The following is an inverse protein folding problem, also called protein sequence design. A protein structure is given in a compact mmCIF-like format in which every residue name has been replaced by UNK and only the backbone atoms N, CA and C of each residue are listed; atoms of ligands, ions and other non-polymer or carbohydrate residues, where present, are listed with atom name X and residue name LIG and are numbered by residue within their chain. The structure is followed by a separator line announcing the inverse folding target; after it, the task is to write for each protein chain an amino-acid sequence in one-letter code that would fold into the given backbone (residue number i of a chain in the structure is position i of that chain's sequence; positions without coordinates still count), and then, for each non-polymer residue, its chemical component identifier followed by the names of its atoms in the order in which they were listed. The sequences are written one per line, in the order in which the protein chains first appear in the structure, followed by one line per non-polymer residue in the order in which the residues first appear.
data_IF_000544919675
#
_entry.id   IF_000544919675
#
_cell.length_a   1.000
_cell.length_b   1.000
_cell.length_c   1.000
_cell.angle_alpha   90.00
_cell.angle_beta   90.00
_cell.angle_gamma   90.00
#
_symmetry.space_group_name_H-M   'P 1'
#
loop_
_entity.id
_entity.type
_entity.pdbx_description
1 polymer ?
#
# COMPACT_ATOMS: atom_id res chain seq x y z
N UNK A 1 8.90 -21.60 -2.18
CA UNK A 1 8.04 -21.14 -2.10
C UNK A 1 7.74 -21.23 -0.63
N UNK A 2 8.69 -21.68 0.28
CA UNK A 2 8.33 -21.63 2.01
C UNK A 2 8.29 -20.13 2.15
N UNK A 3 9.38 -19.17 1.88
CA UNK A 3 10.16 -18.14 2.29
C UNK A 3 9.26 -16.79 1.91
N UNK A 4 8.49 -17.04 1.01
CA UNK A 4 7.35 -16.27 0.35
C UNK A 4 5.99 -16.19 1.31
N UNK A 5 5.28 -14.80 1.56
CA UNK A 5 4.19 -14.37 2.70
C UNK A 5 3.69 -14.53 1.53
N UNK A 6 2.12 -14.47 1.43
CA UNK A 6 0.96 -14.33 0.56
C UNK A 6 -0.20 -13.95 1.08
N UNK A 7 -0.59 -12.35 1.46
CA UNK A 7 -1.77 -11.80 2.11
C UNK A 7 -2.99 -11.63 1.47
N UNK A 8 -4.11 -11.98 1.88
CA UNK A 8 -4.87 -11.34 1.12
C UNK A 8 -5.35 -10.25 2.02
N UNK A 9 -5.89 -9.66 1.40
CA UNK A 9 -6.88 -7.86 2.06
C UNK A 9 -8.43 -8.25 2.62
N UNK A 10 -7.66 -7.87 4.09
CA UNK A 10 -9.60 -8.16 4.78
C UNK A 10 -10.29 -7.39 4.23
N UNK A 11 -10.50 -6.49 3.57
CA UNK A 11 -11.80 -5.54 2.51
C UNK A 11 -12.25 -7.18 2.19
N UNK A 12 -11.89 -8.29 1.49
CA UNK A 12 -12.56 -9.45 1.08
C UNK A 12 -13.51 -10.31 2.62
N UNK A 13 -13.43 -9.97 3.24
CA UNK A 13 -13.78 -11.03 4.54
C UNK A 13 -15.00 -9.90 5.38
N UNK A 14 -15.43 -8.67 4.89
CA UNK A 14 -16.25 -7.94 5.12
C UNK A 14 -17.79 -8.11 4.89
N UNK A 15 -17.99 -9.47 3.92
CA UNK A 15 -19.20 -10.27 3.68
C UNK A 15 -20.06 -11.26 4.33
N UNK A 16 -20.92 -12.19 4.21
CA UNK A 16 -21.58 -12.81 5.17
C UNK A 16 -20.93 -14.34 4.66
N UNK A 17 -20.20 -14.23 3.75
CA UNK A 17 -19.89 -15.67 3.24
C UNK A 17 -18.16 -15.49 3.84
N UNK A 18 -17.55 -14.63 4.64
CA UNK A 18 -15.96 -14.98 4.74
C UNK A 18 -15.72 -16.32 5.55
N UNK A 19 -16.24 -17.04 5.48
CA UNK A 19 -15.91 -18.61 6.16
C UNK A 19 -15.52 -19.39 5.06
N UNK A 20 -16.54 -19.47 4.16
CA UNK A 20 -16.37 -20.03 2.86
C UNK A 20 -15.12 -19.62 2.35
N UNK A 21 -14.97 -18.31 1.86
CA UNK A 21 -13.99 -17.32 1.01
C UNK A 21 -12.79 -18.03 1.63
N UNK A 22 -12.59 -17.76 3.02
CA UNK A 22 -11.41 -17.83 3.68
C UNK A 22 -10.74 -19.78 3.59
N UNK A 23 -11.73 -20.10 3.79
CA UNK A 23 -11.85 -22.00 3.79
C UNK A 23 -11.49 -22.03 2.00
N UNK A 24 -11.44 -21.61 1.40
CA UNK A 24 -11.34 -21.63 -0.19
C UNK A 24 -9.70 -21.27 -0.24
N UNK A 25 -9.59 -20.02 -0.20
CA UNK A 25 -8.34 -19.35 0.16
C UNK A 25 -6.99 -20.49 0.57
N UNK A 26 -7.54 -21.37 1.90
CA UNK A 26 -6.67 -22.23 3.33
C UNK A 26 -6.54 -23.26 2.17
N UNK A 27 -7.40 -23.52 1.80
CA UNK A 27 -7.10 -24.82 0.52
C UNK A 27 -6.69 -24.92 -0.79
N UNK A 28 -6.53 -23.39 -1.55
CA UNK A 28 -5.70 -23.01 -2.50
C UNK A 28 -4.36 -22.85 -1.96
N UNK A 29 -3.99 -22.57 -0.96
CA UNK A 29 -2.91 -22.49 -0.48
C UNK A 29 -1.81 -23.75 0.05
N UNK A 30 -2.71 -24.29 0.93
CA UNK A 30 -2.30 -25.57 1.37
C UNK A 30 -2.34 -26.17 -0.53
N UNK A 31 -2.64 -26.63 -1.18
CA UNK A 31 -2.41 -27.24 -2.51
C UNK A 31 -1.37 -26.23 -3.18
N UNK A 32 -1.01 -25.29 -3.45
CA UNK A 32 -0.03 -24.51 -3.65
C UNK A 32 1.57 -24.73 -2.43
N UNK A 33 1.07 -25.23 -1.79
CA UNK A 33 2.38 -25.43 -0.66
C UNK A 33 2.90 -23.89 0.15
N UNK A 34 2.15 -23.19 0.06
CA UNK A 34 2.63 -21.58 0.24
C UNK A 34 2.05 -21.53 1.88
N UNK A 35 2.41 -20.25 2.33
CA UNK A 35 1.74 -19.73 3.40
C UNK A 35 0.96 -18.52 3.17
N UNK A 36 0.03 -18.33 3.69
CA UNK A 36 -1.20 -17.31 3.44
C UNK A 36 -1.50 -16.57 5.04
N UNK A 37 -1.55 -14.90 4.85
CA UNK A 37 -2.08 -14.65 6.13
C UNK A 37 -3.32 -13.40 5.11
N UNK A 38 -3.39 -12.52 6.12
CA UNK A 38 -4.82 -11.55 5.91
C UNK A 38 -3.80 -9.83 5.95
N UNK A 39 -3.79 -8.87 5.06
CA UNK A 39 -3.81 -7.74 5.93
C UNK A 39 -4.80 -7.06 5.94
N UNK A 40 -4.62 -6.87 7.22
CA UNK A 40 -5.88 -5.89 7.60
C UNK A 40 -5.46 -4.33 6.93
N UNK A 41 -6.88 -3.70 6.57
CA UNK A 41 -7.07 -3.05 5.97
C UNK A 41 -6.78 -1.65 6.57
N UNK A 42 -7.08 -0.46 6.01
CA UNK A 42 -7.23 1.11 7.25
C UNK A 42 -8.78 1.24 6.83
N UNK A 43 -9.82 0.90 6.49
CA UNK A 43 -11.09 0.42 6.39
C UNK A 43 -11.72 -0.48 7.35
N UNK A 44 -10.63 -0.84 8.28
CA UNK A 44 -11.11 -2.34 8.91
C UNK A 44 -12.07 -2.16 10.66
N UNK A 45 -12.69 -2.96 10.79
CA UNK A 45 -14.08 -3.11 11.54
C UNK A 45 -13.59 -4.06 12.69
N UNK A 46 -13.94 -4.16 13.67
CA UNK A 46 -13.99 -4.98 14.73
C UNK A 46 -14.52 -6.39 14.45
N UNK A 47 -15.35 -6.46 14.04
CA UNK A 47 -15.90 -7.44 13.37
C UNK A 47 -15.36 -8.71 13.15
N UNK A 48 -14.67 -8.50 11.52
CA UNK A 48 -13.77 -9.12 10.83
C UNK A 48 -12.24 -9.55 11.44
N UNK A 49 -11.73 -8.82 12.51
CA UNK A 49 -10.75 -8.46 13.69
C UNK A 49 -10.97 -9.60 13.93
N UNK A 50 -11.89 -9.50 15.09
CA UNK A 50 -12.27 -10.69 15.66
C UNK A 50 -12.76 -12.26 15.40
N UNK A 51 -13.40 -12.11 13.88
CA UNK A 51 -13.20 -13.64 12.68
C UNK A 51 -12.09 -13.93 12.69
N UNK A 52 -10.97 -12.87 12.27
CA UNK A 52 -9.67 -13.56 11.92
C UNK A 52 -9.30 -13.82 12.81
N UNK A 53 -8.94 -13.34 13.96
CA UNK A 53 -8.11 -13.57 15.42
C UNK A 53 -9.14 -15.16 15.97
N UNK A 54 -10.14 -15.12 15.38
CA UNK A 54 -10.75 -16.53 15.94
C UNK A 54 -10.51 -17.60 15.58
N UNK A 55 -10.00 -17.67 14.08
CA UNK A 55 -9.98 -18.46 12.93
C UNK A 55 -8.39 -18.82 12.87
N UNK A 56 -7.57 -18.03 14.09
CA UNK A 56 -6.06 -17.82 14.09
C UNK A 56 -5.40 -17.49 12.83
N UNK A 57 -6.13 -16.77 11.72
CA UNK A 57 -4.99 -16.57 10.48
C UNK A 57 -4.36 -15.32 11.03
N UNK A 58 -2.76 -15.50 10.36
CA UNK A 58 -1.74 -14.88 10.38
C UNK A 58 -2.24 -13.26 9.78
N UNK A 59 -1.83 -12.06 10.48
CA UNK A 59 -2.07 -10.91 10.19
C UNK A 59 -0.81 -10.18 10.14
N UNK A 60 -1.00 -9.40 9.08
CA UNK A 60 0.02 -8.16 9.10
C UNK A 60 -1.01 -6.75 8.58
N UNK A 61 -0.62 -5.35 8.89
CA UNK A 61 -1.71 -4.58 8.73
C UNK A 61 -1.47 -3.22 8.34
N UNK A 62 -2.32 -2.71 7.44
CA UNK A 62 -2.11 -1.45 6.78
C UNK A 62 -2.93 -0.19 7.71
N UNK A 63 -1.46 0.11 8.28
CA UNK A 63 -2.00 1.49 8.83
C UNK A 63 -2.51 2.83 8.41
N UNK A 64 -3.25 3.67 9.14
CA UNK A 64 -3.30 3.51 10.33
C UNK A 64 -5.19 2.48 10.61
N UNK A 65 -4.74 1.55 11.54
CA UNK A 65 -6.22 0.90 12.01
C UNK A 65 -7.13 1.57 12.83
N UNK A 66 -8.53 1.53 12.79
CA UNK A 66 -9.73 1.74 13.54
C UNK A 66 -9.04 3.54 14.08
N UNK A 67 -8.04 4.75 13.21
CA UNK A 67 -8.10 5.58 13.63
C UNK A 67 -8.77 6.77 12.65
N UNK A 68 -9.02 8.14 13.52
CA UNK A 68 -9.67 9.02 12.73
C UNK A 68 -8.91 9.57 11.99
N UNK A 69 -7.43 9.88 12.01
CA UNK A 69 -6.60 10.44 11.30
C UNK A 69 -5.45 9.94 10.25
N UNK A 70 -5.36 9.64 9.00
CA UNK A 70 -4.38 9.28 8.50
C UNK A 70 -3.31 10.01 8.77
N UNK A 71 -1.56 9.03 8.50
CA UNK A 71 -0.59 9.53 9.09
C UNK A 71 0.04 10.33 8.29
N UNK A 72 0.53 11.35 8.41
CA UNK A 72 1.74 12.34 7.94
C UNK A 72 2.67 13.31 8.34
N UNK A 73 4.06 12.14 8.28
CA UNK A 73 5.02 11.99 9.11
C UNK A 73 5.62 13.82 8.06
N UNK A 74 5.54 13.85 7.31
CA UNK A 74 5.44 15.94 6.73
C UNK A 74 4.91 17.15 7.80
N UNK A 75 4.01 16.63 8.75
CA UNK A 75 3.42 17.73 9.13
C UNK A 75 4.28 18.79 10.33
N UNK A 76 3.79 19.40 10.82
CA UNK A 76 4.86 20.49 11.61
C UNK A 76 4.12 19.62 13.03
N UNK A 77 3.40 19.76 13.59
CA UNK A 77 2.83 19.29 14.31
C UNK A 77 2.63 17.81 14.50
N UNK A 78 3.48 16.78 14.95
CA UNK A 78 3.22 15.19 14.79
C UNK A 78 2.62 14.70 16.25
N UNK A 79 2.04 15.18 17.22
CA UNK A 79 1.78 15.20 18.40
C UNK A 79 0.43 13.80 18.06
N UNK A 80 -0.23 14.28 17.42
CA UNK A 80 -1.51 13.13 17.31
C UNK A 80 -1.44 11.95 16.19
N UNK A 81 -0.18 12.26 15.19
CA UNK A 81 0.63 10.86 14.69
C UNK A 81 0.74 9.83 15.85
N UNK A 82 2.01 10.51 16.69
CA UNK A 82 3.01 9.68 17.99
C UNK A 82 1.17 8.71 18.41
N UNK A 83 0.33 9.35 18.98
CA UNK A 83 -0.96 9.11 19.53
C UNK A 83 -1.40 8.19 19.07
N UNK A 84 -1.80 7.88 17.49
CA UNK A 84 -2.34 7.17 16.18
C UNK A 84 -1.36 5.99 16.72
N UNK A 85 -0.16 6.24 15.96
CA UNK A 85 0.62 5.57 16.00
C UNK A 85 0.92 4.14 17.25
N UNK A 86 1.08 4.88 18.48
CA UNK A 86 0.51 4.35 20.11
C UNK A 86 -0.21 3.03 20.01
N UNK A 87 -1.75 3.88 19.70
CA UNK A 87 -2.65 3.10 19.58
C UNK A 87 -2.94 1.78 18.73
N UNK A 88 -1.88 2.13 17.59
CA UNK A 88 -1.85 0.96 16.53
C UNK A 88 -1.08 -0.12 17.26
N UNK A 89 0.43 -0.06 17.81
CA UNK A 89 1.07 -0.23 18.50
C UNK A 89 0.24 -1.29 19.11
N UNK A 90 -0.80 -1.21 20.26
CA UNK A 90 -1.21 -1.70 21.05
C UNK A 90 -2.37 -2.66 20.22
N UNK A 91 -2.85 -2.46 19.70
CA UNK A 91 -3.96 -3.41 18.79
C UNK A 91 -2.71 -4.51 18.07
N UNK A 92 -1.91 -4.23 17.71
CA UNK A 92 -1.15 -4.77 17.16
C UNK A 92 -0.39 -6.06 18.07
N UNK A 93 -0.07 -5.89 18.85
CA UNK A 93 0.25 -6.41 20.33
C UNK A 93 -1.08 -7.53 20.89
N UNK A 94 -1.90 -7.02 20.82
CA UNK A 94 -3.21 -7.74 20.79
C UNK A 94 -3.80 -8.93 19.41
N UNK A 95 -2.99 -8.29 18.27
CA UNK A 95 -3.51 -8.96 16.96
C UNK A 95 -2.35 -10.19 16.92
N UNK A 96 -1.34 -10.11 17.37
CA UNK A 96 -0.25 -10.53 17.07
C UNK A 96 0.59 -10.00 15.62
N UNK A 97 0.10 -8.73 15.53
CA UNK A 97 0.74 -8.73 14.14
C UNK A 97 2.37 -7.58 14.39
N UNK A 98 3.39 -8.10 13.35
CA UNK A 98 4.58 -7.81 13.29
C UNK A 98 5.21 -6.74 12.25
N UNK A 99 3.87 -6.92 11.14
CA UNK A 99 4.56 -5.69 9.94
C UNK A 99 3.15 -5.21 9.79
N UNK A 100 3.65 -4.21 9.05
CA UNK A 100 2.59 -2.90 8.80
C UNK A 100 3.21 -2.01 8.11
N UNK A 101 2.38 -1.70 6.97
CA UNK A 101 2.96 -0.48 6.42
C UNK A 101 2.05 0.85 6.04
N UNK A 102 1.85 1.72 5.65
CA UNK A 102 1.01 2.80 5.66
C UNK A 102 1.86 3.79 4.72
N UNK A 103 0.40 5.00 4.22
CA UNK A 103 0.81 5.98 3.69
C UNK A 103 1.29 6.87 4.56
N UNK A 104 2.35 7.93 4.08
CA UNK A 104 2.79 8.68 5.52
C UNK A 104 3.22 10.34 4.70
N UNK A 105 3.00 10.54 3.76
CA UNK A 105 3.86 11.78 2.86
C UNK A 105 2.44 12.39 2.10
N UNK A 106 1.72 13.46 2.97
CA UNK A 106 1.47 14.74 1.92
C UNK A 106 1.54 16.18 2.19
N UNK A 107 1.41 16.88 1.86
CA UNK A 107 2.00 18.33 1.41
C UNK A 107 0.92 19.17 2.12
N UNK A 108 0.73 18.81 3.65
CA UNK A 108 -0.22 19.56 4.16
C UNK A 108 0.49 19.17 5.87
N UNK A 109 0.29 20.76 5.84
CA UNK A 109 0.18 20.92 7.63
C UNK A 109 -0.76 20.47 8.92
N UNK A 110 -2.31 20.37 7.98
CA UNK A 110 -3.01 20.07 8.68
C UNK A 110 -3.09 18.46 9.04
N UNK A 111 -4.06 18.31 9.80
CA UNK A 111 -4.38 16.37 9.82
C UNK A 111 -5.08 15.88 8.70
N UNK A 112 -4.67 14.91 8.07
CA UNK A 112 -5.16 14.23 7.40
C UNK A 112 -6.58 13.00 7.83
N UNK A 113 -7.93 13.29 7.13
CA UNK A 113 -8.97 12.58 7.96
C UNK A 113 -8.65 11.03 7.38
N UNK A 114 -9.32 9.74 7.83
CA UNK A 114 -9.03 8.78 7.86
C UNK A 114 -10.06 8.82 6.97
N UNK A 115 -9.99 8.03 5.54
CA UNK A 115 -10.99 7.29 4.51
C UNK A 115 -11.51 6.13 5.11
N UNK A 116 -12.83 5.32 4.83
CA UNK A 116 -13.23 4.68 4.98
C UNK A 116 -14.13 4.65 6.26
N UNK A 117 -14.89 3.89 7.29
CA UNK A 117 -15.69 4.10 7.79
C UNK A 117 -17.16 5.15 7.16
N UNK A 118 -17.57 5.09 6.15
CA UNK A 118 -18.63 5.86 5.47
C UNK A 118 -18.17 7.08 4.96
N UNK A 119 -16.61 7.45 4.67
CA UNK A 119 -16.36 8.39 3.87
C UNK A 119 -15.45 8.04 2.66
N UNK A 120 -15.51 8.67 1.50
CA UNK A 120 -14.74 7.86 0.22
C UNK A 120 -13.21 8.95 0.34
N UNK A 121 -12.25 8.07 0.09
CA UNK A 121 -10.82 8.96 -0.13
C UNK A 121 -11.19 10.60 -0.90
N UNK A 122 -11.91 10.83 -1.85
CA UNK A 122 -12.44 12.05 -2.49
C UNK A 122 -12.76 13.32 -1.55
N UNK A 123 -13.84 12.69 -0.15
CA UNK A 123 -14.03 13.30 0.76
C UNK A 123 -13.13 13.81 1.87
N UNK A 124 -12.23 13.00 1.79
CA UNK A 124 -11.03 13.23 3.42
C UNK A 124 -9.86 13.90 2.89
N UNK A 125 -9.97 13.60 1.11
CA UNK A 125 -8.72 14.55 0.68
C UNK A 125 -8.61 15.66 0.29
N UNK A 126 -9.91 15.92 0.02
CA UNK A 126 -10.08 16.82 -0.90
C UNK A 126 -9.84 18.67 -0.15
N UNK A 127 -10.05 18.40 1.21
CA UNK A 127 -9.31 19.67 2.30
C UNK A 127 -7.97 19.69 1.68
N UNK A 128 -7.44 19.12 1.14
CA UNK A 128 -5.38 19.01 1.31
C UNK A 128 -5.43 19.24 -0.13
N UNK A 129 -6.63 19.65 -0.83
CA UNK A 129 -5.94 20.14 -2.41
C UNK A 129 -5.99 21.93 -2.89
N UNK A 130 -4.62 21.50 -3.38
CA UNK A 130 -3.44 23.08 -3.62
C UNK A 130 -3.22 22.57 -4.88
N UNK A 131 -3.57 23.98 -6.32
CA UNK A 131 -3.90 23.82 -7.38
C UNK A 131 -2.07 23.85 -7.99
N UNK A 132 -1.46 24.31 -7.19
CA UNK A 132 -0.08 24.35 -7.77
C UNK A 132 0.62 22.99 -7.43
N UNK A 133 0.22 22.09 -6.84
CA UNK A 133 0.67 20.47 -6.95
C UNK A 133 -0.04 20.14 -8.34
N UNK A 134 -1.37 20.66 -8.79
CA UNK A 134 -1.93 19.91 -9.77
C UNK A 134 -1.46 19.85 -10.99
N UNK A 135 -1.86 18.94 -11.81
CA UNK A 135 -1.35 18.56 -13.05
C UNK A 135 -2.49 18.88 -14.07
N UNK A 136 -3.53 19.61 -13.92
CA UNK A 136 -4.63 19.99 -14.41
C UNK A 136 -5.53 20.98 -13.42
N UNK A 137 -5.98 21.86 -13.83
CA UNK A 137 -6.60 22.65 -13.33
C UNK A 137 -8.02 22.58 -12.56
N UNK A 138 -8.17 22.94 -11.34
CA UNK A 138 -9.98 21.93 -10.97
C UNK A 138 -9.81 20.37 -11.39
N UNK A 139 -8.35 19.88 -10.51
CA UNK A 139 -8.43 18.33 -10.55
C UNK A 139 -7.07 17.91 -9.85
N UNK A 140 -7.38 16.87 -9.10
CA UNK A 140 -6.23 16.80 -7.63
C UNK A 140 -5.10 15.87 -7.82
N UNK A 141 -5.32 15.48 -9.47
CA UNK A 141 -3.53 14.74 -9.86
C UNK A 141 -2.30 15.11 -9.83
N UNK A 142 -1.88 14.74 -9.48
CA UNK A 142 -0.52 15.96 -9.06
C UNK A 142 0.55 15.99 -10.20
N UNK A 143 1.21 16.80 -10.19
CA UNK A 143 2.39 16.97 -10.67
C UNK A 143 3.42 16.56 -10.48
N UNK A 144 4.51 16.28 -11.09
CA UNK A 144 5.82 16.52 -10.60
C UNK A 144 6.25 17.71 -9.65
N UNK A 145 6.26 17.88 -8.05
CA UNK A 145 6.49 18.73 -7.57
C UNK A 145 7.99 18.25 -6.72
N UNK A 146 8.35 17.82 -7.00
CA UNK A 146 9.40 17.12 -6.08
C UNK A 146 10.93 17.92 -6.18
N UNK A 147 10.38 18.91 -7.04
CA UNK A 147 11.72 20.32 -6.74
C UNK A 147 11.06 21.22 -5.79
N UNK A 148 10.23 21.27 -5.30
CA UNK A 148 9.96 22.57 -4.74
C UNK A 148 10.50 22.08 -3.44
N UNK A 149 11.46 24.04 -2.70
CA UNK A 149 11.41 23.69 -1.36
C UNK A 149 10.87 23.23 -0.11
N UNK A 150 9.49 24.03 -0.59
CA UNK A 150 8.82 22.98 0.70
C UNK A 150 8.43 21.68 0.35
N UNK A 151 8.67 20.58 -0.64
CA UNK A 151 8.45 19.35 -0.99
C UNK A 151 10.06 18.66 -0.14
N UNK A 152 10.95 19.31 -0.73
CA UNK A 152 12.50 18.95 -0.19
C UNK A 152 12.51 18.81 1.40
N UNK A 153 12.39 20.16 1.92
CA UNK A 153 12.54 20.41 3.52
C UNK A 153 11.04 19.32 4.11
N UNK A 154 10.04 19.02 4.02
CA UNK A 154 9.41 17.94 4.30
C UNK A 154 9.43 16.08 4.04
N UNK A 155 10.23 16.22 2.88
CA UNK A 155 10.66 14.80 2.28
C UNK A 155 11.90 14.36 3.37
N UNK A 156 12.77 15.62 3.93
CA UNK A 156 13.57 15.22 5.00
C UNK A 156 13.00 15.47 6.34
N UNK A 157 12.00 15.65 6.98
CA UNK A 157 11.16 15.80 7.93
C UNK A 157 10.31 13.85 8.01
N UNK A 158 9.88 13.46 6.93
CA UNK A 158 9.80 12.14 7.00
C UNK A 158 10.33 11.96 6.90
N UNK A 159 12.06 11.43 6.54
CA UNK A 159 12.87 10.47 6.61
C UNK A 159 12.97 10.72 8.43
N UNK A 160 13.69 11.70 9.07
CA UNK A 160 13.74 12.03 10.35
C UNK A 160 12.36 10.66 10.99
N UNK A 161 11.30 11.60 10.97
CA UNK A 161 10.31 10.65 11.71
C UNK A 161 10.13 9.10 11.45
N UNK A 162 10.22 8.30 10.06
CA UNK A 162 10.21 7.19 9.92
C UNK A 162 11.84 6.68 10.71
N UNK A 163 12.31 6.92 10.61
CA UNK A 163 13.75 6.48 11.67
C UNK A 163 13.71 6.95 13.15
N UNK A 164 13.21 7.70 13.64
CA UNK A 164 12.09 7.70 15.15
C UNK A 164 11.31 6.53 15.33
N UNK A 165 10.07 6.45 14.36
CA UNK A 165 9.46 5.45 14.34
C UNK A 165 9.86 4.02 14.46
N UNK A 166 10.76 3.41 14.03
CA UNK A 166 11.71 2.20 14.03
C UNK A 166 12.31 2.30 15.46
N UNK A 167 12.79 4.05 15.61
CA UNK A 167 13.90 3.24 17.00
C UNK A 167 12.95 3.07 18.20
N UNK A 168 11.43 4.17 18.06
CA UNK A 168 10.56 3.97 19.09
C UNK A 168 9.82 2.31 19.23
N UNK A 169 9.57 1.94 18.26
CA UNK A 169 8.92 0.59 17.96
C UNK A 169 9.51 -0.97 17.04
N UNK A 170 10.63 -1.28 17.71
CA UNK A 170 11.72 -1.66 16.45
C UNK A 170 11.09 -3.28 16.85
N UNK A 171 9.77 -3.51 17.58
CA UNK A 171 9.43 -4.90 17.35
C UNK A 171 8.15 -4.88 15.94
N UNK A 172 8.20 -3.85 15.61
CA UNK A 172 6.78 -3.88 14.06
C UNK A 172 7.50 -3.58 13.08
N UNK A 173 7.59 -3.98 12.24
CA UNK A 173 8.40 -3.86 10.95
C UNK A 173 6.93 -3.05 10.14
N UNK A 174 7.90 -2.11 10.60
CA UNK A 174 7.35 -0.75 9.38
C UNK A 174 8.03 -0.48 7.79
N UNK A 175 7.17 -0.44 7.29
CA UNK A 175 6.97 0.00 5.43
C UNK A 175 6.22 0.71 5.57
N UNK A 176 6.49 2.01 4.26
CA UNK A 176 6.10 3.09 3.99
C UNK A 176 5.69 2.93 2.54
N UNK A 177 4.55 3.16 2.16
CA UNK A 177 3.76 2.71 0.46
C UNK A 177 4.16 4.50 -0.03
N UNK A 178 4.00 3.48 -1.41
CA UNK A 178 4.17 5.10 -2.37
C UNK A 178 2.58 4.94 -2.65
N UNK A 179 2.39 6.59 -2.54
CA UNK A 179 0.96 7.10 -2.32
C UNK A 179 0.47 7.04 -4.22
N UNK A 180 -0.68 6.68 -4.02
CA UNK A 180 -1.57 7.26 -5.48
C UNK A 180 -1.37 8.91 -5.91
N UNK A 181 -1.19 8.98 -6.66
CA UNK A 181 -0.90 10.68 -6.95
C UNK A 181 -1.78 11.26 -7.41
N UNK A 182 -2.31 12.28 -6.00
CA UNK A 182 -3.64 13.40 -5.74
C UNK A 182 -3.18 14.13 -4.65
N UNK A 183 -3.85 14.96 -4.64
CA UNK A 183 -3.89 15.93 -3.35
C UNK A 183 -2.67 15.95 -2.51
N UNK A 184 -1.54 15.89 -3.26
CA UNK A 184 -0.48 16.67 -2.82
C UNK A 184 0.67 15.33 -1.94
N UNK A 185 -0.23 14.29 -2.20
CA UNK A 185 -0.01 12.74 -1.78
C UNK A 185 2.03 12.84 -2.58
N UNK A 186 3.19 13.03 -1.48
CA UNK A 186 4.49 12.69 -1.33
C UNK A 186 5.37 11.70 -1.96
N UNK A 187 4.82 10.54 -1.10
CA UNK A 187 5.77 9.41 -1.29
C UNK A 187 5.13 8.65 -2.74
N UNK A 188 5.95 9.49 -4.40
CA UNK A 188 5.60 8.71 -5.64
C UNK A 188 6.56 8.22 -6.32
N UNK A 189 7.92 8.83 -6.14
CA UNK A 189 9.34 8.84 -6.76
C UNK A 189 10.29 7.52 -6.33
N UNK A 190 10.88 6.41 -6.77
CA UNK A 190 11.96 5.77 -6.38
C UNK A 190 13.15 6.85 -5.73
N UNK A 191 13.49 7.40 -6.35
CA UNK A 191 14.53 8.22 -6.10
C UNK A 191 14.30 8.81 -4.64
N UNK A 192 13.05 9.45 -4.38
CA UNK A 192 12.41 10.27 -2.94
C UNK A 192 12.84 8.99 -1.70
N UNK A 193 11.62 8.24 -2.24
CA UNK A 193 11.15 7.11 -1.21
C UNK A 193 12.75 6.37 -0.69
N UNK A 194 13.65 5.93 -1.74
CA UNK A 194 14.89 5.01 -1.43
C UNK A 194 15.36 6.02 -0.78
N UNK A 195 15.75 7.55 -0.62
CA UNK A 195 16.39 8.40 0.32
C UNK A 195 15.94 8.41 1.57
N UNK A 196 14.73 7.64 1.82
CA UNK A 196 14.07 7.50 3.16
C UNK A 196 15.08 6.84 4.19
N UNK A 197 15.73 5.81 3.61
CA UNK A 197 16.38 4.20 3.79
C UNK A 197 15.82 3.81 5.20
N UNK A 198 14.36 3.52 4.18
CA UNK A 198 13.20 2.54 5.42
C UNK A 198 12.66 1.75 4.77
N UNK A 199 12.30 0.66 4.83
CA UNK A 199 11.70 -0.17 3.87
C UNK A 199 10.78 0.26 3.47
N UNK A 200 10.05 -0.14 2.32
CA UNK A 200 9.57 0.03 1.39
C UNK A 200 8.66 -0.67 1.00
N UNK A 201 7.00 -0.38 1.16
CA UNK A 201 6.12 -1.11 0.16
C UNK A 201 5.82 -0.72 -1.11
N UNK A 202 5.38 -1.47 -2.46
CA UNK A 202 5.33 -0.73 -3.54
C UNK A 202 3.73 -1.12 -4.01
N UNK A 203 2.86 -0.35 -3.93
CA UNK A 203 1.46 -0.39 -4.93
C UNK A 203 1.20 -0.13 -6.19
N UNK A 204 1.01 -1.63 -6.90
CA UNK A 204 1.29 -1.84 -8.28
C UNK A 204 0.41 -0.48 -8.83
N UNK A 205 -0.95 0.09 -8.60
CA UNK A 205 -1.94 0.56 -8.78
C UNK A 205 -1.63 2.31 -8.66
N UNK A 206 -1.04 2.04 -7.80
CA UNK A 206 -0.72 3.52 -7.39
C UNK A 206 0.68 3.80 -8.35
N UNK A 207 1.47 3.30 -8.44
CA UNK A 207 2.71 3.32 -9.26
C UNK A 207 2.42 3.36 -10.66
N UNK A 208 1.61 2.17 -11.30
CA UNK A 208 1.03 2.44 -12.57
C UNK A 208 0.40 4.04 -12.60
N UNK A 209 -0.60 4.60 -11.98
CA UNK A 209 -1.53 5.85 -12.00
C UNK A 209 0.06 7.08 -12.09
N UNK A 210 0.51 6.44 -11.47
CA UNK A 210 2.26 7.60 -11.29
C UNK A 210 2.75 7.57 -12.62
N UNK A 211 2.81 6.67 -13.20
CA UNK A 211 3.98 6.58 -14.48
C UNK A 211 3.11 7.07 -15.80
N UNK A 212 1.98 6.44 -15.65
CA UNK A 212 0.74 7.05 -16.38
C UNK A 212 0.54 8.36 -17.06
N UNK A 213 0.43 9.20 -15.20
CA UNK A 213 0.48 10.72 -15.15
C UNK A 213 1.17 11.31 -15.72
N UNK A 214 2.95 10.80 -15.82
CA UNK A 214 3.46 11.56 -16.08
C UNK A 214 4.70 11.27 -17.10
N UNK A 215 3.67 10.19 -17.87
CA UNK A 215 4.66 9.27 -19.30
C UNK A 215 5.82 8.83 -18.56
N UNK A 216 5.85 8.24 -17.76
CA UNK A 216 7.19 7.40 -17.47
C UNK A 216 7.15 5.93 -17.72
N UNK A 217 8.41 5.12 -18.04
CA UNK A 217 7.93 3.84 -18.41
C UNK A 217 7.97 2.71 -17.08
N UNK A 218 7.02 2.06 -16.86
CA UNK A 218 6.83 1.36 -15.09
C UNK A 218 7.56 0.69 -14.73
N UNK A 219 8.46 -0.33 -15.95
CA UNK A 219 9.54 -1.06 -15.54
C UNK A 219 10.76 -1.09 -15.28
N UNK A 220 10.88 0.42 -15.60
CA UNK A 220 12.08 0.95 -15.80
C UNK A 220 12.36 1.79 -14.60
N UNK A 221 10.84 2.14 -13.94
CA UNK A 221 10.93 3.00 -12.66
C UNK A 221 10.90 2.00 -11.30
N UNK A 222 10.11 0.64 -11.92
CA UNK A 222 10.15 -0.38 -10.96
C UNK A 222 11.38 -0.89 -10.27
N UNK A 223 12.19 -0.82 -11.45
CA UNK A 223 13.60 -1.75 -11.14
C UNK A 223 14.42 -0.62 -10.54
N UNK A 224 14.38 1.27 -10.60
CA UNK A 224 14.71 2.09 -9.64
C UNK A 224 14.55 2.08 -8.49
N UNK A 225 12.74 1.80 -8.10
CA UNK A 225 12.71 1.25 -6.70
C UNK A 225 13.52 0.06 -6.29
N UNK A 226 13.20 -1.05 -7.11
CA UNK A 226 14.32 -2.30 -6.65
C UNK A 226 15.57 -2.32 -5.97
N UNK A 227 16.48 -1.60 -6.90
CA UNK A 227 17.55 -1.00 -7.10
C UNK A 227 17.95 -0.64 -5.68
N UNK A 228 17.15 -0.16 -5.50
CA UNK A 228 17.04 0.43 -4.29
C UNK A 228 17.50 -0.32 -2.74
N UNK A 229 17.10 -1.62 -3.02
CA UNK A 229 16.73 -2.47 -1.81
C UNK A 229 16.38 -2.04 -0.66
N UNK A 230 14.98 -1.52 -0.47
CA UNK A 230 14.42 -1.38 0.57
C UNK A 230 13.29 -1.65 0.52
N UNK A 231 12.38 -2.16 -0.61
CA UNK A 231 11.41 -2.52 -1.00
C UNK A 231 10.87 -4.73 -0.19
N UNK A 232 10.55 -4.53 0.55
CA UNK A 232 10.28 -5.60 1.35
C UNK A 232 8.72 -6.18 1.15
N UNK A 233 7.61 -5.64 0.96
CA UNK A 233 6.40 -5.75 0.11
C UNK A 233 5.79 -5.42 -0.86
N UNK A 234 5.09 -5.65 -1.52
CA UNK A 234 4.12 -5.42 -2.60
C UNK A 234 3.00 -5.49 -2.26
N UNK A 235 1.75 -4.73 -2.56
CA UNK A 235 0.34 -4.55 -2.90
C UNK A 235 -0.04 -4.63 -4.44
N UNK A 236 -0.24 -6.01 -4.69
CA UNK A 236 -0.37 -6.51 -5.98
C UNK A 236 -1.89 -5.97 -6.10
N UNK A 237 -2.20 -5.49 -7.11
CA UNK A 237 -3.57 -5.83 -7.89
C UNK A 237 -3.22 -5.15 -9.26
N UNK A 238 -4.28 -5.28 -10.52
CA UNK A 238 -4.51 -4.78 -11.57
C UNK A 238 -4.96 -3.71 -11.56
N UNK A 239 -4.89 -2.68 -12.73
CA UNK A 239 -5.94 -1.67 -12.48
C UNK A 239 -6.54 -1.65 -13.84
N UNK A 240 -7.83 -0.62 -13.60
CA UNK A 240 -8.70 -0.07 -14.79
C UNK A 240 -8.11 0.78 -15.55
N UNK A 241 -7.21 1.17 -15.20
CA UNK A 241 -7.04 2.24 -16.41
C UNK A 241 -5.93 1.80 -17.37
N UNK A 242 -5.83 2.18 -18.80
CA UNK A 242 -5.26 1.20 -19.48
C UNK A 242 -4.47 2.34 -20.58
N UNK A 243 -3.50 2.34 -21.15
CA UNK A 243 -2.91 3.29 -22.10
C UNK A 243 -3.80 4.25 -22.96
N UNK A 244 -5.38 4.63 -23.27
CA UNK A 244 -6.43 5.15 -23.36
C UNK A 244 -7.04 5.68 -22.56
N UNK A 245 -6.78 5.42 -21.06
CA UNK A 245 -7.43 5.92 -20.39
C UNK A 245 -6.58 7.94 -20.24
N UNK A 246 -7.92 8.22 -20.04
CA UNK A 246 -7.50 9.94 -20.33
C UNK A 246 -6.71 10.44 -18.70
N UNK A 247 -5.67 11.15 -18.50
CA UNK A 247 -4.97 10.92 -17.47
C UNK A 247 -5.68 11.87 -16.16
N UNK A 248 -6.97 12.76 -16.11
CA UNK A 248 -7.58 13.16 -15.59
C UNK A 248 -8.40 12.17 -14.91
N UNK A 249 -9.02 11.19 -15.34
CA UNK A 249 -9.65 9.79 -15.09
C UNK A 249 -8.80 9.13 -14.32
N UNK A 250 -7.57 9.01 -14.20
CA UNK A 250 -6.63 7.77 -13.51
C UNK A 250 -7.49 7.25 -12.21
N UNK A 251 -7.42 6.55 -11.56
CA UNK A 251 -7.88 6.02 -10.67
C UNK A 251 -7.21 4.86 -10.27
N UNK A 252 -7.31 4.46 -9.03
CA UNK A 252 -6.97 3.20 -8.31
C UNK A 252 -8.32 1.93 -9.11
N UNK A 253 -7.58 0.81 -9.08
CA UNK A 253 -8.46 -0.25 -9.44
C UNK A 253 -8.70 -1.37 -8.94
N UNK A 254 -8.16 -2.07 -7.84
CA UNK A 254 -7.54 -2.92 -7.26
C UNK A 254 -8.54 -4.48 -7.95
N UNK A 255 -8.46 -4.43 -9.17
CA UNK A 255 -9.00 -5.54 -9.89
C UNK A 255 -8.36 -6.52 -9.72
N UNK A 256 -8.86 -7.73 -10.02
CA UNK A 256 -8.04 -9.20 -10.30
C UNK A 256 -7.45 -9.42 -11.13
N UNK A 257 -6.09 -10.11 -11.09
CA UNK A 257 -4.92 -10.76 -11.31
C UNK A 257 -5.39 -11.70 -13.04
N UNK A 258 -6.76 -12.03 -12.92
CA UNK A 258 -7.25 -13.07 -14.31
C UNK A 258 -7.07 -11.88 -15.84
N UNK A 259 -7.94 -11.17 -14.92
CA UNK A 259 -7.69 -9.99 -16.49
C UNK A 259 -6.80 -9.61 -17.45
N UNK A 260 -6.99 -9.40 -18.41
CA UNK A 260 -5.80 -9.01 -19.37
C UNK A 260 -5.58 -7.25 -19.03
N UNK A 261 -3.65 -7.65 -18.54
CA UNK A 261 -3.71 -6.52 -18.14
C UNK A 261 -2.88 -5.65 -18.95
N UNK A 262 -2.24 -4.39 -19.01
CA UNK A 262 -1.76 -3.29 -19.69
C UNK A 262 -0.06 -3.56 -18.75
N UNK A 263 0.21 -3.52 -17.06
CA UNK A 263 0.80 -3.59 -16.45
C UNK A 263 2.35 -4.25 -16.95
N UNK A 264 1.40 -5.40 -17.28
CA UNK A 264 2.74 -6.58 -17.25
C UNK A 264 3.17 -7.01 -16.03
N UNK A 265 2.03 -7.44 -15.19
CA UNK A 265 2.56 -8.16 -13.57
C UNK A 265 3.13 -8.92 -13.15
N UNK A 266 3.06 -10.35 -14.54
CA UNK A 266 4.03 -11.48 -14.13
C UNK A 266 5.34 -10.81 -14.55
N UNK A 267 6.14 -9.45 -15.05
CA UNK A 267 6.95 -9.02 -15.13
C UNK A 267 7.67 -8.13 -14.12
N UNK A 268 6.35 -7.21 -13.05
CA UNK A 268 6.53 -6.61 -12.53
C UNK A 268 7.22 -8.14 -10.88
N UNK A 269 6.09 -8.75 -10.82
CA UNK A 269 6.37 -10.16 -9.59
C UNK A 269 7.60 -10.57 -9.53
N UNK A 270 8.04 -10.94 -11.05
CA UNK A 270 9.31 -11.46 -11.02
C UNK A 270 10.51 -10.67 -11.01
N UNK A 271 10.36 -9.69 -11.49
CA UNK A 271 11.34 -8.81 -11.07
C UNK A 271 11.77 -8.27 -9.74
N UNK A 272 10.24 -8.11 -8.75
CA UNK A 272 10.56 -7.85 -7.32
C UNK A 272 10.89 -9.03 -6.25
N UNK A 273 10.65 -10.74 -7.12
CA UNK A 273 11.39 -11.39 -6.32
C UNK A 273 12.92 -11.61 -6.73
N UNK A 274 12.64 -11.28 -7.94
CA UNK A 274 14.48 -11.21 -8.10
C UNK A 274 15.38 -10.33 -7.49
N UNK A 275 14.82 -9.20 -6.65
CA UNK A 275 15.24 -8.16 -5.86
C UNK A 275 14.90 -8.90 -4.23
N UNK A 276 14.44 -9.99 -4.22
CA UNK A 276 14.56 -10.52 -2.68
C UNK A 276 13.30 -10.23 -2.44
N UNK A 277 12.12 -9.26 -2.95
CA UNK A 277 10.73 -9.15 -2.23
C UNK A 277 10.43 -10.82 -1.78
N UNK A 278 10.04 -10.50 -0.78
CA UNK A 278 9.16 -12.21 -0.21
C UNK A 278 7.69 -11.71 0.22
N UNK A 279 7.09 -10.79 0.17
CA UNK A 279 5.86 -10.91 0.89
C UNK A 279 5.09 -10.01 -0.22
N UNK A 280 3.94 -10.77 -0.68
CA UNK A 280 2.93 -10.10 -1.53
C UNK A 280 1.49 -10.13 -1.14
N UNK A 281 0.95 -9.22 -1.15
CA UNK A 281 -0.58 -8.62 -0.60
C UNK A 281 -1.49 -8.69 -1.86
N UNK A 282 -2.80 -9.41 -2.03
CA UNK A 282 -3.51 -9.21 -2.90
C UNK A 282 -4.32 -8.12 -2.23
N UNK A 283 -3.98 -7.08 -2.82
CA UNK A 283 -5.09 -5.92 -2.67
C UNK A 283 -6.07 -5.96 -3.25
N UNK A 284 -7.06 -6.71 -3.72
CA UNK A 284 -7.70 -6.97 -4.80
C UNK A 284 -9.40 -7.40 -3.81
N UNK A 285 -10.17 -5.85 -4.35
CA UNK A 285 -11.19 -5.96 -4.05
C UNK A 285 -12.10 -7.72 -4.21
N UNK A 286 -12.86 -8.00 -3.99
CA UNK A 286 -13.02 -9.33 -5.18
C UNK A 286 -12.04 -10.25 -5.52
N UNK A 287 -11.16 -10.62 -5.03
CA UNK A 287 -10.27 -11.54 -4.59
C UNK A 287 -10.63 -12.75 -4.34
N UNK A 288 -10.10 -13.87 -5.31
CA UNK A 288 -10.12 -15.38 -5.13
C UNK A 288 -8.71 -15.92 -5.36
N UNK A 289 -9.21 -17.41 -5.15
CA UNK A 289 -8.22 -18.14 -4.79
C UNK A 289 -7.44 -18.50 -6.36
N UNK A 290 -8.05 -18.13 -7.44
CA UNK A 290 -7.50 -18.39 -8.79
C UNK A 290 -6.28 -17.60 -8.51
N UNK A 291 -6.33 -15.91 -7.84
CA UNK A 291 -5.86 -14.72 -8.01
C UNK A 291 -4.60 -14.83 -7.43
N UNK A 292 -4.41 -16.06 -6.19
CA UNK A 292 -3.20 -16.74 -5.43
C UNK A 292 -2.88 -17.52 -6.24
N UNK A 293 -3.10 -18.11 -7.21
CA UNK A 293 -2.61 -19.21 -8.20
C UNK A 293 -1.68 -18.65 -8.95
N UNK A 294 -2.37 -17.28 -9.66
CA UNK A 294 -2.23 -16.92 -10.17
C UNK A 294 -0.34 -16.26 -10.03
N UNK A 295 -0.67 -15.78 -9.04
CA UNK A 295 0.51 -15.07 -8.49
C UNK A 295 1.80 -16.04 -8.38
N UNK A 296 1.01 -17.06 -7.40
CA UNK A 296 2.33 -18.16 -7.10
C UNK A 296 2.81 -18.74 -8.64
N UNK A 297 2.02 -18.86 -9.74
CA UNK A 297 2.70 -19.67 -11.32
C UNK A 297 3.34 -18.52 -11.61
N UNK A 298 3.59 -17.12 -11.62
CA UNK A 298 4.48 -16.25 -11.94
C UNK A 298 5.81 -16.07 -10.96
N UNK A 299 5.80 -16.71 -9.97
CA UNK A 299 6.81 -16.63 -9.27
C UNK A 299 7.63 -18.35 -9.15
N UNK A 300 6.78 -19.24 -9.96
CA UNK A 300 7.28 -20.50 -10.34
C UNK A 300 8.12 -19.95 -11.53
N UNK A 301 7.56 -19.24 -12.44
CA UNK A 301 8.46 -19.14 -13.91
C UNK A 301 9.79 -18.04 -13.64
N UNK A 302 10.02 -17.74 -12.51
CA UNK A 302 11.73 -17.42 -12.39
C UNK A 302 12.68 -18.47 -12.44
N UNK A 303 12.56 -19.32 -12.75
CA UNK A 303 13.28 -20.41 -12.94
C UNK A 303 13.83 -21.14 -14.60
#
# INVERSE_FOLDING_TARGET
MQDFLFDISSINFHIPERKALLESFRAKADELGVNMGVQLHNDENQETMDFLLENKVPMTGHSPLLEKYNWNFAAEDISPLWQGIENNVRLFEKLGITRSCFHGFYMSVAMVEAFGHGKTYHECMKPLYREELSLFPDNCRNRNFTHLPEYIMRRERVKQNLHLLKERYPQIRWMIENDFPAYGAGSMFPEDMNHYDFPLCIDTGHFWCICRLLDLDFHAETEKFLKGGNVEMIHLHDSICDFDTPKEKLHDGHRVLSTPNVMDLPRFVRSGAKYGVRHFVLEIFDSTPEDLELLVRWLKELN
#
